data_IF_060862014284
#
_entry.id   IF_060862014284
#
_cell.length_a   1.000
_cell.length_b   1.000
_cell.length_c   1.000
_cell.angle_alpha   90.00
_cell.angle_beta   90.00
_cell.angle_gamma   90.00
#
_symmetry.space_group_name_H-M   'P 1'
#
loop_
_entity.id
_entity.type
_entity.pdbx_description
1 polymer ?
#
# COMPACT_ATOMS: atom_id res chain seq x y z
N UNK A 1 25.46 -14.71 -7.60
CA UNK A 1 25.94 -14.40 -6.00
C UNK A 1 24.42 -14.23 -5.27
N UNK A 2 24.43 -14.55 -4.42
CA UNK A 2 23.47 -14.02 -3.30
C UNK A 2 24.05 -13.84 -1.66
N UNK A 3 24.04 -12.67 -1.59
CA UNK A 3 24.23 -12.17 0.15
C UNK A 3 23.95 -13.08 0.91
N UNK A 4 25.03 -14.35 1.81
CA UNK A 4 24.29 -14.79 3.08
C UNK A 4 23.38 -14.35 3.95
N UNK A 5 22.69 -15.19 4.30
CA UNK A 5 21.24 -14.93 5.62
C UNK A 5 20.34 -13.32 4.37
N UNK A 6 20.60 -13.00 3.53
CA UNK A 6 19.64 -11.75 2.99
C UNK A 6 18.19 -12.74 2.62
N UNK A 7 17.31 -12.12 2.94
CA UNK A 7 15.98 -11.79 2.67
C UNK A 7 15.36 -12.37 1.34
N UNK A 8 15.10 -13.00 0.66
CA UNK A 8 14.82 -12.94 -0.58
C UNK A 8 13.64 -11.98 -0.77
N UNK A 9 12.93 -12.19 -0.12
CA UNK A 9 11.29 -11.60 -0.28
C UNK A 9 11.18 -9.78 0.23
N UNK A 10 12.09 -9.13 0.18
CA UNK A 10 12.74 -7.77 0.88
C UNK A 10 12.94 -6.83 -0.16
N UNK A 11 12.15 -5.92 -0.53
CA UNK A 11 12.70 -5.00 -1.40
C UNK A 11 13.59 -3.96 -1.22
N UNK A 12 14.47 -3.59 -1.80
CA UNK A 12 15.98 -2.94 -1.51
C UNK A 12 16.01 -1.86 -2.61
N UNK A 13 16.42 -0.61 -2.15
CA UNK A 13 17.22 0.52 -2.86
C UNK A 13 18.65 0.35 -2.87
N UNK A 14 19.28 0.81 -3.93
CA UNK A 14 20.78 0.71 -4.28
C UNK A 14 20.64 2.38 -3.79
N UNK A 15 21.20 2.64 -2.52
CA UNK A 15 22.03 4.08 -2.18
C UNK A 15 23.26 4.58 -2.80
N UNK A 16 23.90 4.05 -2.61
CA UNK A 16 25.75 3.86 -3.23
C UNK A 16 26.27 2.52 -4.07
N UNK A 17 27.05 3.15 -4.83
CA UNK A 17 28.17 2.28 -5.68
C UNK A 17 29.37 2.13 -5.78
N UNK A 18 29.90 1.59 -5.06
CA UNK A 18 31.57 1.53 -5.03
C UNK A 18 32.19 -0.23 -6.28
N UNK A 19 33.36 0.81 -6.55
CA UNK A 19 33.78 -0.29 -7.30
C UNK A 19 33.01 -1.65 -7.42
N UNK A 20 33.67 -2.03 -5.88
CA UNK A 20 33.46 -3.20 -5.79
C UNK A 20 32.39 -3.81 -4.74
N UNK A 21 31.80 -2.65 -4.29
CA UNK A 21 30.12 -3.02 -3.71
C UNK A 21 29.32 -2.28 -3.79
N UNK A 22 28.10 -2.82 -3.31
CA UNK A 22 26.50 -1.55 -3.45
C UNK A 22 26.03 -1.39 -1.81
N UNK A 23 25.65 -0.47 -1.84
CA UNK A 23 24.82 -0.02 -0.26
C UNK A 23 23.88 -0.28 -0.58
N UNK A 24 22.49 -1.06 0.05
CA UNK A 24 21.64 -1.27 -0.09
C UNK A 24 20.45 -1.07 1.19
N UNK A 25 19.54 0.15 0.91
CA UNK A 25 18.98 0.25 1.65
C UNK A 25 17.40 -0.66 1.55
N UNK A 26 16.87 -1.41 2.72
CA UNK A 26 15.71 -1.90 2.83
C UNK A 26 14.71 -1.35 3.75
N UNK A 27 14.71 -0.04 4.10
CA UNK A 27 13.82 0.84 4.15
C UNK A 27 12.59 0.75 3.66
N UNK A 28 11.45 0.77 3.51
CA UNK A 28 10.18 1.20 2.88
C UNK A 28 10.61 2.71 2.62
N UNK A 29 10.15 2.94 1.30
CA UNK A 29 10.52 4.95 0.66
C UNK A 29 9.89 5.32 1.45
N UNK A 30 9.07 4.91 2.47
CA UNK A 30 8.77 6.18 3.38
C UNK A 30 8.88 6.41 4.88
N UNK A 31 9.54 4.95 4.46
CA UNK A 31 10.10 5.45 6.28
C UNK A 31 11.03 6.56 6.66
N UNK A 32 10.68 6.88 8.15
CA UNK A 32 11.38 8.14 8.35
C UNK A 32 10.70 9.46 7.84
N UNK A 33 9.41 9.31 7.01
CA UNK A 33 8.89 10.86 6.36
C UNK A 33 8.19 11.06 7.42
N UNK A 34 7.84 11.83 7.47
CA UNK A 34 6.40 12.38 7.84
C UNK A 34 5.43 12.07 6.86
N UNK A 35 4.11 11.67 7.08
CA UNK A 35 3.15 12.10 6.44
C UNK A 35 2.00 12.48 6.39
N UNK A 36 2.25 13.71 5.74
CA UNK A 36 0.62 14.55 6.14
C UNK A 36 -0.06 14.96 4.48
N UNK A 37 -1.19 14.41 5.09
CA UNK A 37 -1.84 13.94 4.63
C UNK A 37 -3.09 14.71 4.67
N UNK A 38 -4.14 15.88 3.83
CA UNK A 38 -5.44 16.08 3.74
C UNK A 38 -6.15 15.00 2.46
N UNK A 39 -7.38 14.86 3.54
CA UNK A 39 -8.31 13.63 3.43
C UNK A 39 -9.43 13.97 3.68
N UNK A 40 -10.85 13.89 2.84
CA UNK A 40 -11.99 14.17 3.15
C UNK A 40 -12.70 12.60 2.79
N UNK A 41 -13.63 12.45 3.73
CA UNK A 41 -14.51 11.14 3.57
C UNK A 41 -15.58 11.57 3.15
N UNK A 42 -15.94 11.14 1.72
CA UNK A 42 -16.49 11.20 1.15
C UNK A 42 -17.95 10.48 1.32
N UNK A 43 -17.85 9.27 1.68
CA UNK A 43 -19.17 8.34 1.81
C UNK A 43 -18.54 7.18 2.76
N UNK A 44 -19.30 6.57 3.56
CA UNK A 44 -19.39 5.20 4.57
C UNK A 44 -20.55 4.45 4.48
N UNK A 45 -19.99 3.06 4.39
CA UNK A 45 -21.06 2.09 4.04
C UNK A 45 -20.50 1.04 5.07
N UNK A 46 -22.05 -0.69 5.05
CA UNK A 46 -21.11 -1.65 5.18
C UNK A 46 -20.55 -2.33 4.09
N UNK A 47 -19.37 -3.00 4.37
CA UNK A 47 -18.40 -4.08 3.96
C UNK A 47 -19.50 -5.45 3.34
N UNK A 48 -19.27 -5.55 2.02
CA UNK A 48 -20.35 -6.60 1.77
C UNK A 48 -19.43 -7.78 2.07
N UNK A 49 -19.84 -9.13 1.76
CA UNK A 49 -19.81 -10.75 2.33
C UNK A 49 -18.44 -10.41 1.66
N UNK A 50 -18.25 -10.34 0.22
CA UNK A 50 -17.16 -10.39 -0.66
C UNK A 50 -16.13 -10.22 -0.42
N UNK A 51 -16.14 -8.53 0.28
CA UNK A 51 -15.04 -7.57 0.61
C UNK A 51 -14.82 -8.39 2.03
N UNK A 52 -15.47 -8.69 2.70
CA UNK A 52 -14.67 -9.07 4.00
C UNK A 52 -13.67 -10.76 4.12
N UNK A 53 -14.09 -11.24 3.02
CA UNK A 53 -13.43 -12.66 2.35
C UNK A 53 -12.38 -12.02 2.01
N UNK A 54 -12.05 -10.89 0.93
CA UNK A 54 -11.35 -10.40 0.09
C UNK A 54 -10.59 -9.71 0.73
N UNK A 55 -11.02 -8.95 2.15
CA UNK A 55 -9.67 -8.24 2.82
C UNK A 55 -9.69 -6.66 2.08
N UNK A 56 -10.39 -6.55 1.00
CA UNK A 56 -10.28 -5.26 0.34
C UNK A 56 -11.07 -4.93 -0.49
N UNK A 57 -11.94 -3.72 -0.71
CA UNK A 57 -12.76 -2.86 -1.13
C UNK A 57 -13.04 -3.11 -2.91
N UNK A 58 -12.32 -3.87 -3.16
CA UNK A 58 -12.01 -5.00 -4.82
C UNK A 58 -10.93 -4.93 -5.27
N UNK A 59 -11.24 -5.36 -6.90
CA UNK A 59 -9.61 -5.77 -6.73
C UNK A 59 -8.79 -4.80 -7.50
N UNK A 60 -7.89 -4.36 -7.03
CA UNK A 60 -6.20 -3.39 -7.45
C UNK A 60 -6.52 -1.87 -6.28
N UNK A 61 -5.14 -2.00 -5.79
CA UNK A 61 -5.20 -0.42 -4.95
C UNK A 61 -4.94 0.86 -6.02
N UNK A 62 -4.84 0.78 -7.16
CA UNK A 62 -5.05 1.84 -8.03
C UNK A 62 -6.77 2.43 -8.27
N UNK A 63 -7.41 1.47 -8.27
CA UNK A 63 -9.06 1.20 -8.90
C UNK A 63 -9.80 3.01 -7.75
N UNK A 64 -9.62 3.78 -7.67
CA UNK A 64 -10.12 4.91 -6.86
C UNK A 64 -10.97 5.73 -8.19
N UNK A 65 -10.54 5.57 -9.15
CA UNK A 65 -11.60 6.14 -10.57
C UNK A 65 -12.39 5.08 -10.69
N UNK A 66 -12.92 4.16 -10.44
CA UNK A 66 -14.21 3.08 -10.87
C UNK A 66 -15.07 2.50 -9.95
N UNK A 67 -15.03 2.81 -8.58
CA UNK A 67 -15.54 2.62 -7.60
C UNK A 67 -16.90 2.60 -7.78
N UNK A 68 -17.96 1.31 -7.61
CA UNK A 68 -19.72 1.91 -8.23
C UNK A 68 -20.13 2.79 -7.70
N UNK A 69 -21.17 3.83 -7.95
CA UNK A 69 -21.66 4.25 -7.33
C UNK A 69 -22.07 3.77 -6.03
N UNK A 70 -22.10 4.44 -4.67
CA UNK A 70 -23.19 4.01 -3.18
C UNK A 70 -24.33 4.06 -3.50
N UNK A 71 -24.83 2.61 -3.09
CA UNK A 71 -26.05 2.41 -3.11
C UNK A 71 -27.06 4.07 -2.00
N UNK A 72 -27.97 4.40 -2.92
CA UNK A 72 -28.73 5.47 -2.20
C UNK A 72 -29.19 5.45 -0.51
N UNK A 73 -28.74 5.74 0.34
CA UNK A 73 -28.81 5.81 1.83
C UNK A 73 -29.40 4.22 2.68
N UNK A 74 -28.37 4.37 3.84
CA UNK A 74 -28.84 5.40 4.75
C UNK A 74 -26.82 5.60 5.62
N UNK A 75 -26.35 7.07 5.88
CA UNK A 75 -25.99 7.06 6.77
C UNK A 75 -25.62 6.32 8.37
N UNK A 76 -24.91 5.32 8.33
CA UNK A 76 -24.83 5.51 9.77
C UNK A 76 -24.75 5.99 11.01
N UNK A 77 -25.80 5.87 11.91
CA UNK A 77 -25.51 6.71 12.89
C UNK A 77 -24.53 6.66 14.27
#
# INVERSE_FOLDING_TARGET
AATPDMPADTIYFVTEVYPQQVVLDGNHPLAGKALRIHLKVVDVREASAEEIEARSVGSSALGVLGAPKPPDGSLLH
#
